data_IF_472781765767
#
_entry.id   IF_472781765767
#
_cell.length_a   1.000
_cell.length_b   1.000
_cell.length_c   1.000
_cell.angle_alpha   90.00
_cell.angle_beta   90.00
_cell.angle_gamma   90.00
#
_symmetry.space_group_name_H-M   'P 1'
#
loop_
_entity.id
_entity.type
_entity.pdbx_description
1 polymer ?
#
# COMPACT_ATOMS: atom_id res chain seq x y z
N UNK A 1 -24.72 35.21 7.44
CA UNK A 1 -24.27 34.04 6.74
C UNK A 1 -23.61 32.92 7.78
N UNK A 2 -24.30 32.53 8.29
CA UNK A 2 -24.32 30.69 9.00
C UNK A 2 -24.06 29.59 8.40
N UNK A 3 -22.92 29.82 9.11
CA UNK A 3 -21.67 28.09 8.50
C UNK A 3 -22.45 26.53 9.43
N UNK A 4 -23.20 25.78 8.78
CA UNK A 4 -23.72 24.84 9.31
C UNK A 4 -22.48 23.56 9.82
N UNK A 5 -22.37 23.79 11.07
CA UNK A 5 -20.97 23.37 11.45
C UNK A 5 -21.29 22.07 11.38
N UNK A 6 -22.11 21.22 11.77
CA UNK A 6 -23.18 19.51 11.38
C UNK A 6 -22.73 18.84 10.10
N UNK A 7 -22.88 19.51 9.12
CA UNK A 7 -22.58 19.35 7.61
C UNK A 7 -20.81 19.35 7.63
N UNK A 8 -20.39 20.43 8.33
CA UNK A 8 -18.91 20.00 8.40
C UNK A 8 -17.70 18.96 8.70
N UNK A 9 -18.99 18.77 9.83
CA UNK A 9 -18.05 17.67 10.53
C UNK A 9 -18.54 16.24 10.12
N UNK A 10 -19.71 15.89 9.36
CA UNK A 10 -19.90 15.02 8.47
C UNK A 10 -19.20 14.90 7.40
N UNK A 11 -18.67 16.00 6.47
CA UNK A 11 -17.80 16.02 5.64
C UNK A 11 -16.48 15.89 6.05
N UNK A 12 -15.87 15.98 7.24
CA UNK A 12 -14.81 15.71 7.71
C UNK A 12 -14.37 14.25 7.65
N UNK A 13 -15.35 13.38 8.27
CA UNK A 13 -15.75 12.33 8.99
C UNK A 13 -15.69 11.14 7.35
N UNK A 14 -16.39 11.92 6.15
CA UNK A 14 -16.20 10.97 4.75
C UNK A 14 -15.14 10.97 4.42
N UNK A 15 -14.32 12.30 4.20
CA UNK A 15 -13.19 12.38 4.14
C UNK A 15 -11.78 11.41 4.87
N UNK A 16 -12.10 11.47 5.85
CA UNK A 16 -11.10 10.38 6.97
C UNK A 16 -11.44 8.84 6.31
N UNK A 17 -12.83 8.92 6.28
CA UNK A 17 -13.02 7.23 5.82
C UNK A 17 -12.75 7.02 4.54
N UNK A 18 -13.00 7.80 3.31
CA UNK A 18 -12.29 7.41 1.63
C UNK A 18 -10.44 7.57 2.09
N UNK A 19 -10.27 8.35 3.15
CA UNK A 19 -8.42 8.21 3.07
C UNK A 19 -8.13 7.42 3.88
N UNK A 20 -8.77 6.71 4.27
CA UNK A 20 -8.60 5.28 5.09
C UNK A 20 -8.88 4.13 4.61
N UNK A 21 -9.93 3.86 3.65
CA UNK A 21 -9.93 3.16 2.75
C UNK A 21 -8.93 2.67 1.33
N UNK A 22 -8.81 4.32 1.20
CA UNK A 22 -7.68 4.36 -0.07
C UNK A 22 -6.05 3.78 0.36
N UNK A 23 -6.21 4.23 2.17
CA UNK A 23 -4.72 3.14 2.54
C UNK A 23 -5.06 1.74 2.86
N UNK A 24 -5.70 1.32 3.04
CA UNK A 24 -6.00 -0.22 3.37
C UNK A 24 -6.29 -0.48 1.68
N UNK A 25 -6.84 0.18 0.83
CA UNK A 25 -6.41 -0.57 -0.64
C UNK A 25 -5.21 -0.85 -1.06
N UNK A 26 -4.12 0.32 -1.09
CA UNK A 26 -2.95 0.39 -1.33
C UNK A 26 -1.85 -0.73 -0.58
N UNK A 27 -2.55 -0.83 0.90
CA UNK A 27 -1.69 -1.87 1.38
C UNK A 27 -2.16 -3.05 1.31
N UNK A 28 -3.37 -3.63 0.66
CA UNK A 28 -3.91 -4.63 0.30
C UNK A 28 -3.02 -5.28 -0.92
N UNK A 29 -2.60 -4.29 -1.45
CA UNK A 29 -2.23 -4.38 -2.83
C UNK A 29 -0.69 -4.67 -2.77
N UNK A 30 0.61 -3.72 -2.38
CA UNK A 30 1.08 -4.25 -1.70
C UNK A 30 1.64 -5.70 -1.11
N UNK A 31 0.83 -6.09 -0.12
CA UNK A 31 0.78 -7.67 0.20
C UNK A 31 0.66 -8.06 -0.61
N UNK A 32 -0.47 -8.01 -1.63
CA UNK A 32 -0.84 -8.99 -2.96
C UNK A 32 0.95 -9.33 -3.97
N UNK A 33 1.33 -8.20 -3.88
CA UNK A 33 2.49 -7.96 -4.94
C UNK A 33 3.50 -8.75 -4.06
N UNK A 34 3.82 -8.86 -3.17
CA UNK A 34 5.28 -9.28 -2.21
C UNK A 34 4.62 -10.50 -2.10
N UNK A 35 3.72 -11.12 -1.74
CA UNK A 35 2.95 -12.53 -2.07
C UNK A 35 3.07 -13.40 -3.36
N UNK A 36 2.81 -12.51 -4.44
CA UNK A 36 3.02 -13.26 -5.71
C UNK A 36 4.46 -13.13 -6.21
N UNK A 37 5.53 -12.46 -5.81
CA UNK A 37 6.67 -12.43 -6.09
C UNK A 37 7.62 -12.93 -5.34
N UNK A 38 7.19 -13.61 -4.16
CA UNK A 38 7.81 -13.65 -3.43
C UNK A 38 8.89 -14.86 -3.56
N UNK A 39 8.14 -16.24 -4.20
CA UNK A 39 9.10 -17.07 -4.90
C UNK A 39 10.17 -16.65 -5.72
N UNK A 40 10.36 -15.35 -6.33
CA UNK A 40 11.73 -15.14 -7.22
C UNK A 40 12.61 -14.61 -6.16
N UNK A 41 12.47 -14.14 -4.72
CA UNK A 41 13.19 -14.11 -4.17
C UNK A 41 13.97 -15.23 -3.28
N UNK A 42 12.92 -16.41 -3.19
CA UNK A 42 13.14 -17.63 -2.92
C UNK A 42 13.99 -18.11 -3.72
N UNK A 43 13.86 -18.14 -5.08
CA UNK A 43 14.85 -18.87 -6.33
C UNK A 43 15.77 -17.72 -6.52
N UNK A 44 16.14 -16.02 -5.95
CA UNK A 44 17.49 -15.94 -5.81
C UNK A 44 17.99 -16.29 -5.09
N UNK A 45 18.01 -16.55 -3.68
CA UNK A 45 18.71 -17.04 -2.63
C UNK A 45 18.91 -18.50 -2.96
N UNK A 46 18.39 -19.25 -3.36
CA UNK A 46 18.71 -20.45 -3.66
C UNK A 46 19.36 -21.12 -4.79
N UNK A 47 19.39 -20.18 -5.95
CA UNK A 47 20.02 -20.41 -7.34
C UNK A 47 20.73 -19.18 -7.49
N UNK A 48 20.74 -18.22 -6.94
CA UNK A 48 21.72 -17.22 -7.54
C UNK A 48 20.96 -16.63 -8.19
N UNK A 49 20.36 -17.04 -8.84
CA UNK A 49 19.20 -16.35 -10.06
C UNK A 49 18.85 -14.46 -9.49
N UNK A 50 19.47 -13.54 -10.09
CA UNK A 50 19.33 -12.57 -9.64
C UNK A 50 17.23 -12.03 -9.87
N UNK A 51 16.91 -10.95 -8.66
CA UNK A 51 15.55 -10.32 -9.24
C UNK A 51 15.85 -9.72 -10.37
N UNK A 52 14.36 -9.84 -11.15
CA UNK A 52 14.50 -8.32 -12.03
C UNK A 52 14.41 -7.23 -11.40
N UNK A 53 14.93 -6.06 -12.22
CA UNK A 53 15.40 -5.02 -11.50
C UNK A 53 13.62 -4.05 -10.94
N UNK A 54 13.31 -4.25 -11.76
CA UNK A 54 11.51 -3.33 -12.36
C UNK A 54 11.06 -4.52 -10.69
N UNK A 55 11.29 -5.55 -10.58
CA UNK A 55 10.51 -6.48 -9.83
C UNK A 55 11.32 -6.31 -7.88
N UNK A 56 12.58 -5.94 -7.96
CA UNK A 56 13.09 -5.56 -6.79
C UNK A 56 12.56 -4.07 -6.28
N UNK A 57 12.47 -3.40 -7.52
CA UNK A 57 11.78 -2.05 -7.07
C UNK A 57 10.83 -1.93 -6.73
N UNK A 58 9.25 -2.58 -7.74
CA UNK A 58 8.48 -2.57 -7.06
C UNK A 58 8.20 -3.41 -5.33
N UNK A 59 8.67 -3.91 -5.38
CA UNK A 59 9.03 -4.53 -3.88
C UNK A 59 9.56 -3.80 -2.96
N UNK A 60 10.43 -2.76 -3.08
CA UNK A 60 10.53 -1.93 -2.29
C UNK A 60 9.92 -0.68 -1.90
N UNK A 61 9.37 -0.63 -2.96
CA UNK A 61 7.87 0.78 -3.05
C UNK A 61 6.53 -0.40 -2.45
N UNK A 62 6.34 -1.44 -2.53
CA UNK A 62 4.88 -2.31 -1.67
C UNK A 62 5.54 -2.13 -0.28
N UNK A 63 7.05 -2.51 0.33
CA UNK A 63 7.40 -2.33 1.35
C UNK A 63 7.55 -0.97 2.27
N UNK A 64 7.80 0.06 1.22
CA UNK A 64 7.77 1.71 1.85
C UNK A 64 6.18 1.79 1.93
N UNK A 65 4.78 0.92 1.41
CA UNK A 65 3.81 1.30 2.13
C UNK A 65 3.18 0.65 3.10
N UNK A 66 3.68 -0.24 3.30
CA UNK A 66 3.46 -1.20 4.59
C UNK A 66 4.40 -0.65 5.59
N UNK A 67 5.04 0.08 5.63
CA UNK A 67 6.25 0.78 7.00
C UNK A 67 5.49 2.03 7.60
N UNK A 68 5.08 2.79 6.32
CA UNK A 68 4.42 4.17 7.13
C UNK A 68 2.72 3.82 8.17
N UNK A 69 2.63 2.73 8.69
CA UNK A 69 1.43 2.04 9.35
C UNK A 69 1.62 2.42 10.43
#
# INVERSE_FOLDING_TARGET
MTIDFTKVITAEARERERRQEAQDQAQAEARALLTETDWMVIRAAECGTPLPEAIRDARAGARAVLSDE
#
